data_IF_172823339450
#
_entry.id   IF_172823339450
#
_cell.length_a   1.000
_cell.length_b   1.000
_cell.length_c   1.000
_cell.angle_alpha   90.00
_cell.angle_beta   90.00
_cell.angle_gamma   90.00
#
_symmetry.space_group_name_H-M   'P 1'
#
loop_
_entity.id
_entity.type
_entity.pdbx_description
1 polymer ?
#
# COMPACT_ATOMS: atom_id res chain seq x y z
N UNK A 1 -11.77 -12.82 -27.56
CA UNK A 1 -9.93 -12.62 -26.88
C UNK A 1 -10.04 -12.29 -25.51
N UNK A 2 -9.34 -13.43 -24.84
CA UNK A 2 -8.78 -12.83 -23.39
C UNK A 2 -8.17 -11.56 -23.69
N UNK A 3 -8.92 -10.32 -22.97
CA UNK A 3 -7.86 -9.42 -22.67
C UNK A 3 -7.68 -10.31 -20.90
N UNK A 4 -6.00 -10.29 -21.27
CA UNK A 4 -4.95 -10.28 -20.31
C UNK A 4 -4.55 -8.89 -19.69
N UNK A 5 -6.08 -8.13 -18.99
CA UNK A 5 -5.74 -6.94 -18.64
C UNK A 5 -4.94 -7.11 -17.04
N UNK A 6 -3.90 -6.60 -17.31
CA UNK A 6 -2.46 -6.38 -16.26
C UNK A 6 -2.75 -5.70 -15.22
N UNK A 7 -2.64 -5.50 -14.32
CA UNK A 7 -2.95 -4.35 -13.42
C UNK A 7 -2.30 -3.08 -13.68
N UNK A 8 -2.62 -1.88 -13.75
CA UNK A 8 -2.00 -0.66 -13.70
C UNK A 8 -1.15 -0.37 -12.61
N UNK A 9 -0.22 -0.42 -12.38
CA UNK A 9 0.83 -0.03 -10.62
C UNK A 9 0.29 0.74 -10.16
N UNK A 10 0.09 1.52 -9.29
CA UNK A 10 0.17 2.73 -7.98
C UNK A 10 1.09 2.78 -7.11
N UNK A 11 1.99 3.88 -7.13
CA UNK A 11 3.05 3.67 -6.27
C UNK A 11 2.69 5.26 -5.60
N UNK A 12 1.42 5.38 -4.85
CA UNK A 12 1.60 6.75 -4.16
C UNK A 12 2.83 6.81 -3.20
N UNK A 13 3.43 8.38 -3.51
CA UNK A 13 4.28 8.92 -2.46
C UNK A 13 4.45 9.01 -0.95
N UNK A 14 3.31 8.87 -0.56
CA UNK A 14 2.92 8.64 0.71
C UNK A 14 3.34 7.47 1.17
N UNK A 15 3.38 6.41 0.61
CA UNK A 15 4.57 4.81 0.59
C UNK A 15 5.25 4.74 1.36
N UNK A 16 6.54 5.38 0.21
CA UNK A 16 7.71 4.88 0.70
C UNK A 16 8.08 5.84 2.04
N UNK A 17 7.66 6.97 2.33
CA UNK A 17 7.27 6.93 4.07
C UNK A 17 6.94 5.92 5.19
N UNK A 18 5.67 5.51 4.61
CA UNK A 18 5.39 4.47 4.95
C UNK A 18 5.99 3.05 5.82
N UNK A 19 6.83 2.76 4.41
CA UNK A 19 7.89 1.47 4.50
C UNK A 19 8.92 1.71 4.38
N UNK A 20 9.72 2.54 4.43
CA UNK A 20 11.41 3.28 4.66
C UNK A 20 11.96 2.46 6.10
N UNK A 21 10.56 1.87 7.23
CA UNK A 21 11.17 1.87 8.44
C UNK A 21 10.73 0.21 8.50
N UNK A 22 10.12 -0.34 7.14
CA UNK A 22 9.32 -2.03 7.68
C UNK A 22 10.28 -2.39 7.01
N UNK A 23 10.97 -3.46 7.27
CA UNK A 23 11.55 -4.69 6.79
C UNK A 23 11.30 -5.86 6.25
N UNK A 24 9.57 -6.07 7.10
CA UNK A 24 9.44 -7.27 6.47
C UNK A 24 8.20 -6.95 5.64
N UNK A 25 7.88 -7.94 4.31
CA UNK A 25 7.25 -7.31 3.10
C UNK A 25 5.74 -8.21 3.72
N UNK A 26 5.88 -9.11 4.71
CA UNK A 26 4.30 -9.41 5.23
C UNK A 26 3.52 -8.40 5.71
N UNK A 27 4.56 -7.35 6.96
CA UNK A 27 3.90 -6.19 7.21
C UNK A 27 3.42 -4.97 6.36
N UNK A 28 4.11 -4.87 5.16
CA UNK A 28 3.84 -3.95 3.90
C UNK A 28 2.49 -4.51 3.44
N UNK A 29 2.60 -5.47 2.59
CA UNK A 29 1.04 -6.16 2.52
C UNK A 29 0.21 -5.88 3.26
N UNK A 30 -0.02 -6.30 4.87
CA UNK A 30 -0.84 -5.99 5.75
C UNK A 30 -1.69 -4.53 5.69
N UNK A 31 -0.18 -3.81 5.49
CA UNK A 31 -0.78 -2.05 5.88
C UNK A 31 -1.33 -1.57 4.60
N UNK A 32 -1.39 -2.87 3.01
CA UNK A 32 -1.53 -1.91 1.65
C UNK A 32 -3.00 -2.80 1.90
N UNK A 33 -3.24 -4.08 2.43
CA UNK A 33 -4.66 -4.44 2.49
C UNK A 33 -5.50 -3.59 3.52
N UNK A 34 -4.75 -3.26 4.19
CA UNK A 34 -5.63 -2.19 5.71
C UNK A 34 -5.97 -0.78 4.86
N UNK A 35 -4.97 0.02 4.13
CA UNK A 35 -5.48 1.08 3.43
C UNK A 35 -6.20 0.58 2.18
N UNK A 36 -6.50 -0.56 1.67
CA UNK A 36 -7.36 -1.39 0.20
C UNK A 36 -8.48 -1.01 1.14
N UNK A 37 -8.78 -1.72 2.33
CA UNK A 37 -10.06 -1.76 3.13
C UNK A 37 -10.73 -0.91 2.92
N UNK A 38 -10.39 0.96 3.23
CA UNK A 38 -10.46 1.69 3.46
C UNK A 38 -11.50 2.20 2.33
N UNK A 39 -10.84 2.00 1.27
CA UNK A 39 -11.00 2.35 -0.10
C UNK A 39 -11.78 2.08 -0.39
N UNK A 40 -12.12 0.78 -0.43
CA UNK A 40 -13.33 -0.26 -0.59
C UNK A 40 -14.52 0.38 0.00
N UNK A 41 -14.64 1.30 0.91
CA UNK A 41 -15.77 1.70 1.65
C UNK A 41 -15.80 3.37 1.51
N UNK A 42 -15.21 3.81 0.29
CA UNK A 42 -15.56 4.72 -0.22
C UNK A 42 -16.24 5.27 -1.61
N UNK A 43 -16.43 6.39 -2.32
CA UNK A 43 -17.68 6.34 -3.08
C UNK A 43 -16.01 5.75 -4.62
N UNK A 44 -15.00 5.79 -4.58
CA UNK A 44 -14.06 6.02 -5.62
C UNK A 44 -13.59 4.54 -6.31
N UNK A 45 -14.39 3.31 -5.98
CA UNK A 45 -14.66 2.36 -6.70
C UNK A 45 -15.51 2.76 -7.46
N UNK A 46 -16.74 3.13 -7.20
CA UNK A 46 -18.12 3.41 -8.69
C UNK A 46 -17.18 4.86 -9.42
N UNK A 47 -16.94 5.88 -8.91
CA UNK A 47 -16.32 6.80 -9.77
C UNK A 47 -15.39 6.56 -10.61
N UNK A 48 -14.41 5.45 -10.40
CA UNK A 48 -13.45 5.48 -11.68
C UNK A 48 -13.91 3.72 -12.29
N UNK A 49 -15.19 3.49 -11.83
CA UNK A 49 -15.63 1.85 -12.93
C UNK A 49 -14.11 1.15 -12.39
N UNK A 50 -13.63 1.42 -10.78
CA UNK A 50 -12.78 -0.16 -10.64
C UNK A 50 -13.62 -1.50 -10.52
N UNK A 51 -12.73 -2.70 -11.30
CA UNK A 51 -13.40 -3.43 -11.62
C UNK A 51 -12.13 -4.45 -10.50
N UNK A 52 -10.99 -3.70 -10.09
CA UNK A 52 -10.07 -4.68 -9.35
C UNK A 52 -9.37 -4.02 -8.65
N UNK A 53 -9.01 -3.75 -7.53
CA UNK A 53 -8.21 -2.85 -6.37
C UNK A 53 -7.55 -4.24 -5.43
N UNK A 54 -6.25 -4.48 -6.04
CA UNK A 54 -5.39 -5.61 -4.94
C UNK A 54 -4.28 -5.20 -4.75
N UNK A 55 -4.02 -5.67 -3.60
CA UNK A 55 -2.25 -5.98 -3.44
C UNK A 55 -1.29 -6.56 -4.14
N UNK A 56 -0.61 -6.26 -4.95
CA UNK A 56 0.16 -7.67 -5.94
C UNK A 56 1.32 -7.80 -5.70
N UNK A 57 2.33 -8.32 -6.49
CA UNK A 57 4.02 -8.74 -6.52
C UNK A 57 4.50 -8.17 -7.50
N UNK A 58 5.14 -6.70 -7.64
CA UNK A 58 5.66 -6.35 -8.93
C UNK A 58 7.55 -6.93 -8.87
N UNK A 59 7.58 -6.95 -10.16
CA UNK A 59 8.83 -7.71 -10.14
C UNK A 59 9.54 -6.97 -11.03
N UNK A 60 10.12 -5.88 -10.98
CA UNK A 60 10.54 -5.34 -11.90
C UNK A 60 12.66 -5.55 -11.53
N UNK A 61 12.85 -4.53 -10.77
CA UNK A 61 14.84 -4.64 -10.25
C UNK A 61 14.72 -5.64 -9.07
N UNK A 62 13.60 -5.28 -8.23
CA UNK A 62 13.14 -6.26 -7.02
C UNK A 62 11.99 -6.71 -6.82
N UNK A 63 11.49 -7.31 -6.26
CA UNK A 63 10.34 -8.17 -5.57
C UNK A 63 9.66 -7.51 -4.71
N UNK A 64 8.51 -6.28 -5.05
CA UNK A 64 7.99 -5.93 -3.44
C UNK A 64 6.41 -5.55 -3.78
N UNK A 65 5.54 -5.59 -2.73
CA UNK A 65 4.22 -5.07 -2.66
C UNK A 65 3.80 -3.80 -3.06
N UNK A 66 2.30 -3.95 -3.96
CA UNK A 66 2.04 -2.44 -5.02
C UNK A 66 0.92 -2.46 -4.71
N UNK A 67 0.11 -1.39 -5.19
CA UNK A 67 -1.39 -1.71 -5.41
C UNK A 67 -1.45 -1.57 -6.69
N UNK A 68 -2.39 -2.52 -7.41
CA UNK A 68 -2.75 -2.97 -8.56
C UNK A 68 -3.79 -2.50 -8.65
N UNK A 69 -4.33 -1.34 -9.44
CA UNK A 69 -5.88 -1.19 -9.95
C UNK A 69 -6.08 -1.54 -11.63
N UNK A 70 -7.46 -2.28 -11.51
CA UNK A 70 -8.16 -2.46 -13.09
C UNK A 70 -9.56 -1.83 -12.81
N UNK A 71 -9.60 -1.23 -14.26
CA UNK A 71 -11.22 -0.90 -14.74
C UNK A 71 -11.51 -1.43 -15.62
N UNK A 72 -12.99 -1.50 -15.60
CA UNK A 72 -13.98 -1.66 -17.00
C UNK A 72 -13.66 -1.22 -18.32
N UNK A 73 -13.21 -0.30 -18.30
CA UNK A 73 -12.57 0.34 -19.62
C UNK A 73 -10.91 1.11 -19.61
N UNK A 74 -10.41 0.54 -20.51
CA UNK A 74 -8.62 0.63 -20.63
C UNK A 74 -8.56 1.95 -21.17
N UNK A 75 -9.88 2.71 -21.58
CA UNK A 75 -9.24 3.72 -22.16
C UNK A 75 -9.13 5.13 -21.73
N UNK A 76 -9.13 5.07 -19.75
CA UNK A 76 -8.69 6.18 -19.24
C UNK A 76 -7.89 5.97 -18.59
N UNK A 77 -6.98 6.72 -18.41
CA UNK A 77 -5.64 5.99 -17.10
C UNK A 77 -6.33 7.11 -16.11
N UNK A 78 -6.80 6.74 -14.81
CA UNK A 78 -6.91 7.54 -13.49
C UNK A 78 -5.82 7.48 -12.47
N UNK A 79 -4.66 6.38 -13.03
CA UNK A 79 -3.68 6.31 -11.99
C UNK A 79 -3.32 7.52 -10.82
N UNK A 80 -2.58 8.25 -11.34
CA UNK A 80 -2.78 9.64 -10.56
C UNK A 80 -3.92 10.04 -9.82
N UNK A 81 -5.15 10.50 -9.96
CA UNK A 81 -5.91 10.49 -9.19
C UNK A 81 -6.33 9.47 -8.42
N UNK A 82 -6.39 8.65 -8.48
CA UNK A 82 -6.14 7.66 -7.17
C UNK A 82 -5.31 7.55 -6.25
N UNK A 83 -4.17 7.49 -7.11
CA UNK A 83 -2.91 7.83 -5.81
C UNK A 83 -2.67 8.93 -5.11
N UNK A 84 -3.41 10.69 -5.63
CA UNK A 84 -3.79 11.39 -5.04
C UNK A 84 -4.67 11.24 -4.01
N UNK A 85 -5.74 10.32 -4.39
CA UNK A 85 -6.74 9.83 -3.15
C UNK A 85 -5.94 9.17 -1.82
N UNK A 86 -5.46 8.00 -2.45
CA UNK A 86 -4.32 7.49 -1.68
C UNK A 86 -3.56 8.10 -0.66
N UNK A 87 -2.73 8.99 -0.81
CA UNK A 87 -2.36 9.88 -0.23
C UNK A 87 -3.23 10.59 0.80
N UNK A 88 -4.20 11.27 0.08
CA UNK A 88 -4.93 11.84 1.24
C UNK A 88 -5.17 10.96 2.17
N UNK A 89 -5.58 9.73 1.94
CA UNK A 89 -6.28 8.82 3.34
C UNK A 89 -5.22 8.57 4.23
N UNK A 90 -3.65 8.14 3.65
CA UNK A 90 -2.62 7.67 4.45
C UNK A 90 -2.54 9.30 5.14
N UNK A 91 -2.87 10.18 4.46
CA UNK A 91 -2.25 11.57 5.18
C UNK A 91 -3.05 11.88 6.53
N UNK A 92 -4.75 11.53 6.61
CA UNK A 92 -5.81 11.73 7.34
C UNK A 92 -5.52 11.54 8.45
N UNK A 93 -4.32 11.43 8.99
CA UNK A 93 -3.96 11.65 10.18
C UNK A 93 -4.20 10.23 11.48
N UNK A 94 -5.15 8.88 11.11
CA UNK A 94 -5.74 8.05 12.15
C UNK A 94 -4.52 6.95 11.98
N UNK A 95 -4.64 6.36 10.94
CA UNK A 95 -3.64 5.49 10.03
C UNK A 95 -2.22 5.74 9.92
N UNK A 96 -1.79 6.79 9.77
CA UNK A 96 -0.32 7.53 10.10
C UNK A 96 -0.15 7.33 11.23
N UNK A 97 -0.80 7.73 12.31
CA UNK A 97 -0.63 7.74 13.83
C UNK A 97 -0.21 6.07 14.21
N UNK A 98 -1.17 5.38 13.72
CA UNK A 98 -1.51 4.19 14.20
C UNK A 98 -0.24 3.38 13.45
N UNK A 99 0.69 3.66 12.63
CA UNK A 99 1.68 3.17 11.61
C UNK A 99 2.76 3.44 12.22
N UNK A 100 3.19 5.19 12.34
CA UNK A 100 4.11 5.67 13.26
C UNK A 100 4.34 5.30 14.19
N UNK A 101 3.31 4.64 15.00
CA UNK A 101 3.37 4.18 16.59
C UNK A 101 3.69 2.47 16.27
N UNK A 102 3.19 2.14 15.51
CA UNK A 102 3.80 0.43 15.32
C UNK A 102 5.42 0.68 15.11
N UNK A 103 5.48 1.32 14.09
CA UNK A 103 7.03 1.53 13.50
C UNK A 103 7.92 2.11 14.58
N UNK A 104 7.99 2.94 15.12
CA UNK A 104 8.56 3.45 16.19
C UNK A 104 8.25 2.64 17.68
N UNK A 105 7.57 1.40 18.07
CA UNK A 105 7.64 0.31 18.85
C UNK A 105 8.45 -0.38 18.35
N UNK A 106 8.19 -0.94 16.91
CA UNK A 106 9.40 -1.89 16.68
C UNK A 106 10.86 -2.28 16.48
N UNK A 107 11.35 -0.90 16.36
CA UNK A 107 12.84 -0.86 16.46
C UNK A 107 12.95 -0.44 17.91
N UNK A 108 11.93 -0.42 19.06
CA UNK A 108 12.52 -1.01 20.39
C UNK A 108 12.35 -2.32 20.63
N UNK A 109 12.22 -3.20 20.10
CA UNK A 109 12.18 -4.73 20.17
C UNK A 109 13.48 -5.29 19.68
N UNK A 110 14.14 -4.26 18.35
CA UNK A 110 15.19 -4.77 17.99
C UNK A 110 16.30 -5.08 18.98
N UNK A 111 16.57 -3.35 19.70
CA UNK A 111 17.54 -3.09 20.52
C UNK A 111 17.59 -4.26 21.54
N UNK A 112 16.26 -4.53 22.19
CA UNK A 112 15.94 -6.02 23.28
C UNK A 112 16.01 -6.99 23.07
N UNK A 113 16.34 -7.38 22.54
CA UNK A 113 16.47 -8.79 21.40
C UNK A 113 18.36 -8.68 21.41
N UNK A 114 18.42 -7.53 20.82
CA UNK A 114 20.25 -7.44 20.75
C UNK A 114 20.76 -7.63 22.30
N UNK A 115 20.38 -6.90 23.14
CA UNK A 115 21.20 -7.03 24.59
C UNK A 115 21.00 -8.05 25.56
N UNK A 116 19.83 -8.81 25.04
CA UNK A 116 19.15 -10.58 25.38
C UNK A 116 20.04 -11.79 25.06
N UNK A 117 20.72 -11.15 23.89
CA UNK A 117 21.69 -12.44 23.12
C UNK A 117 23.12 -12.20 22.66
N UNK A 118 23.05 -11.38 23.47
CA UNK A 118 25.21 -10.80 23.80
C UNK A 118 25.55 -11.06 25.01
N UNK A 119 24.91 -11.91 26.45
CA UNK A 119 25.41 -12.57 26.91
C UNK A 119 25.54 -13.95 27.30
#
# INVERSE_FOLDING_TARGET
MKNDIGYQILEPESLDKLFGGIIRVEFKILLLNGILSIIRETEIIRKYNIIALDVIMVNYISKYPAIGVRYSNNENDYGDEIEEYINEIIKSSYIFNLINYIVDNNSLIEEDISKLTKQ
#
